data_IF_610395308712
#
_entry.id   IF_610395308712
#
_cell.length_a   1.000
_cell.length_b   1.000
_cell.length_c   1.000
_cell.angle_alpha   90.00
_cell.angle_beta   90.00
_cell.angle_gamma   90.00
#
_symmetry.space_group_name_H-M   'P 1'
#
loop_
_entity.id
_entity.type
_entity.pdbx_description
1 polymer ?
#
# COMPACT_ATOMS: atom_id res chain seq x y z
N UNK A 1 -0.66 -29.26 -17.60
CA UNK A 1 0.45 -28.42 -17.28
C UNK A 1 0.00 -27.59 -16.26
N UNK A 2 0.91 -27.28 -14.82
CA UNK A 2 0.45 -27.13 -13.83
C UNK A 2 0.79 -25.57 -14.26
N UNK A 3 -0.41 -24.77 -13.91
CA UNK A 3 -0.52 -23.43 -14.16
C UNK A 3 0.18 -23.02 -12.78
N UNK A 4 1.29 -22.49 -12.58
CA UNK A 4 2.39 -22.50 -11.78
C UNK A 4 1.22 -20.64 -10.81
N UNK A 5 1.06 -20.33 -9.86
CA UNK A 5 1.18 -19.31 -9.29
C UNK A 5 2.38 -18.82 -9.18
N UNK A 6 2.39 -17.14 -9.73
CA UNK A 6 3.66 -16.42 -9.41
C UNK A 6 3.21 -15.55 -8.75
N UNK A 7 4.38 -14.69 -8.36
CA UNK A 7 4.47 -13.41 -7.50
C UNK A 7 5.10 -12.42 -8.43
N UNK A 8 4.54 -11.52 -8.84
CA UNK A 8 4.48 -9.96 -9.68
C UNK A 8 5.87 -9.08 -8.54
N UNK A 9 6.14 -8.26 -8.51
CA UNK A 9 6.74 -6.75 -8.31
C UNK A 9 7.05 -6.00 -8.65
N UNK A 10 6.16 -5.07 -8.81
CA UNK A 10 6.08 -3.75 -9.88
C UNK A 10 6.11 -2.66 -8.76
N UNK A 11 7.01 -1.92 -8.71
CA UNK A 11 7.35 -0.64 -7.85
C UNK A 11 6.84 0.54 -8.71
N UNK A 12 6.27 1.36 -8.44
CA UNK A 12 6.19 2.74 -8.99
C UNK A 12 6.27 3.48 -8.48
N UNK A 13 6.87 3.19 -7.23
CA UNK A 13 7.52 4.30 -6.59
C UNK A 13 8.78 3.90 -5.55
N UNK A 14 9.72 4.60 -4.70
CA UNK A 14 10.47 4.02 -3.91
C UNK A 14 11.79 3.49 -4.44
N UNK A 15 11.61 2.82 -5.27
CA UNK A 15 12.71 1.91 -5.78
C UNK A 15 14.22 2.86 -6.73
N UNK A 16 14.77 3.07 -5.76
CA UNK A 16 16.01 3.36 -6.98
C UNK A 16 15.98 5.30 -6.32
N UNK A 17 15.31 5.65 -6.00
CA UNK A 17 14.78 6.83 -5.43
C UNK A 17 14.46 7.02 -3.74
N UNK A 18 14.52 8.01 -3.23
CA UNK A 18 14.18 8.17 -1.67
C UNK A 18 12.48 8.83 -2.05
N UNK A 19 11.56 8.66 -1.48
CA UNK A 19 10.12 8.79 -1.17
C UNK A 19 9.62 7.95 -2.38
N UNK A 20 8.30 8.73 -2.15
CA UNK A 20 7.34 8.34 -3.04
C UNK A 20 6.54 6.62 -2.95
N UNK A 21 6.66 6.24 -1.80
CA UNK A 21 7.30 4.51 -2.05
C UNK A 21 5.58 3.99 -2.68
N UNK A 22 5.68 3.52 -3.39
CA UNK A 22 4.10 2.62 -3.54
C UNK A 22 4.49 1.33 -4.41
N UNK A 23 4.47 0.07 -4.04
CA UNK A 23 5.39 -1.17 -4.24
C UNK A 23 3.68 -2.10 -4.43
N UNK A 24 3.67 -2.54 -6.19
CA UNK A 24 2.87 -3.59 -6.18
C UNK A 24 3.41 -4.85 -5.73
N UNK A 25 2.54 -5.73 -5.45
CA UNK A 25 2.65 -7.24 -5.86
C UNK A 25 1.45 -7.51 -6.00
N UNK A 26 1.33 -8.30 -7.20
CA UNK A 26 0.67 -9.05 -8.06
C UNK A 26 0.66 -10.84 -8.05
N UNK A 27 -0.36 -11.58 -7.17
CA UNK A 27 0.27 -12.92 -7.18
C UNK A 27 -1.46 -13.83 -8.13
N UNK A 28 -0.98 -14.65 -8.08
CA UNK A 28 -1.93 -15.26 -8.69
C UNK A 28 -1.41 -16.31 -10.38
N UNK A 29 -2.54 -16.65 -11.09
CA UNK A 29 -2.32 -17.37 -12.43
C UNK A 29 -2.14 -16.18 -13.33
N UNK A 30 -1.12 -16.45 -13.87
CA UNK A 30 -0.61 -15.78 -15.52
C UNK A 30 -2.09 -14.94 -15.82
N UNK A 31 -1.89 -13.86 -16.06
CA UNK A 31 -2.87 -12.70 -16.25
C UNK A 31 -4.33 -12.88 -15.28
N UNK A 32 -4.31 -13.65 -14.42
CA UNK A 32 -5.07 -13.07 -13.37
C UNK A 32 -4.70 -13.01 -11.81
N UNK A 33 -3.82 -12.26 -11.91
CA UNK A 33 -3.72 -11.74 -10.56
C UNK A 33 -4.64 -11.05 -10.11
N UNK A 34 -4.07 -11.18 -8.81
CA UNK A 34 -4.64 -10.40 -7.34
C UNK A 34 -3.79 -9.12 -7.16
N UNK A 35 -3.85 -8.03 -6.74
CA UNK A 35 -2.91 -6.89 -6.80
C UNK A 35 -3.33 -6.76 -4.93
N UNK A 36 -1.92 -5.89 -4.55
CA UNK A 36 -2.24 -5.50 -3.24
C UNK A 36 -0.82 -4.44 -3.54
N UNK A 37 -1.18 -3.12 -2.95
CA UNK A 37 -0.09 -2.07 -2.60
C UNK A 37 0.23 -2.09 -1.49
N UNK A 38 1.31 -1.66 -0.97
CA UNK A 38 2.30 -1.73 -0.17
C UNK A 38 3.06 -0.01 -0.18
N UNK A 39 2.15 0.33 1.00
CA UNK A 39 2.74 2.21 0.85
C UNK A 39 2.10 2.92 -0.42
N UNK A 40 1.79 3.96 -0.46
CA UNK A 40 1.24 4.88 -1.05
C UNK A 40 1.66 6.22 -0.82
N UNK A 41 3.05 6.66 -0.92
CA UNK A 41 3.38 7.99 -0.08
C UNK A 41 3.78 9.30 -1.54
N UNK A 42 4.22 10.46 -1.09
CA UNK A 42 4.57 11.33 -1.97
C UNK A 42 6.16 11.54 -1.54
N UNK A 43 6.81 12.32 -2.75
CA UNK A 43 8.20 12.93 -2.16
C UNK A 43 8.06 14.54 -2.12
N UNK A 44 8.89 15.33 -2.41
CA UNK A 44 8.64 16.52 -2.45
C UNK A 44 9.64 16.82 -3.83
N UNK A 45 9.07 17.69 -4.81
CA UNK A 45 9.95 18.71 -5.54
C UNK A 45 11.28 19.02 -5.47
N UNK A 46 12.14 18.85 -6.30
CA UNK A 46 13.41 19.55 -6.28
C UNK A 46 12.91 20.96 -7.06
N UNK A 47 14.51 21.55 -6.59
CA UNK A 47 14.62 23.00 -6.85
C UNK A 47 14.52 23.03 -8.25
N UNK A 48 14.74 21.95 -9.28
CA UNK A 48 14.67 22.03 -10.21
C UNK A 48 13.25 21.86 -10.99
N UNK A 49 12.14 21.55 -10.37
CA UNK A 49 10.67 21.77 -10.83
C UNK A 49 10.27 23.27 -9.91
N UNK A 50 10.11 24.24 -10.80
CA UNK A 50 9.32 25.24 -10.05
C UNK A 50 8.08 25.32 -9.88
N UNK A 51 7.41 25.25 -9.42
CA UNK A 51 5.50 25.21 -9.25
C UNK A 51 5.46 23.98 -8.59
N UNK A 52 6.17 23.28 -8.35
CA UNK A 52 5.65 21.80 -8.13
C UNK A 52 6.42 21.54 -6.61
N UNK A 53 5.37 21.23 -5.91
CA UNK A 53 5.77 21.31 -4.36
C UNK A 53 5.72 19.98 -3.98
N UNK A 54 4.67 18.65 -4.41
CA UNK A 54 4.72 16.88 -4.60
C UNK A 54 4.67 16.17 -5.65
N UNK A 55 5.37 15.09 -5.79
CA UNK A 55 5.11 14.39 -6.51
C UNK A 55 4.41 12.81 -6.57
N UNK A 56 3.58 12.04 -6.96
CA UNK A 56 2.94 11.27 -6.46
C UNK A 56 3.33 10.38 -7.39
N UNK A 57 3.35 8.82 -7.18
CA UNK A 57 3.66 7.61 -8.05
C UNK A 57 2.73 7.85 -9.21
N UNK A 58 3.04 7.44 -10.56
CA UNK A 58 1.51 7.16 -11.09
C UNK A 58 1.23 5.56 -11.19
N UNK A 59 0.01 5.85 -10.66
CA UNK A 59 -1.10 4.86 -10.07
C UNK A 59 -1.63 4.20 -12.05
N UNK A 60 -1.74 4.55 -12.75
CA UNK A 60 -2.53 4.40 -14.13
C UNK A 60 -2.36 2.76 -14.04
N UNK A 61 -1.29 2.27 -14.24
CA UNK A 61 -1.33 0.52 -14.12
C UNK A 61 -2.17 -0.45 -13.15
N UNK A 62 -2.26 0.48 -11.88
CA UNK A 62 -3.23 -0.05 -10.57
C UNK A 62 -5.01 0.25 -11.08
N UNK A 63 -4.72 1.46 -11.45
CA UNK A 63 -6.47 2.36 -12.15
C UNK A 63 -6.95 1.18 -12.59
N UNK A 64 -6.57 1.09 -13.81
CA UNK A 64 -6.58 -0.20 -14.87
C UNK A 64 -6.61 -1.56 -14.20
N UNK A 65 -6.48 -2.03 -13.40
CA UNK A 65 -6.72 -3.39 -12.54
C UNK A 65 -7.46 -2.88 -11.30
N UNK A 66 -7.97 -2.12 -11.41
CA UNK A 66 -8.99 -2.01 -9.53
C UNK A 66 -9.73 -2.77 -8.94
N UNK A 67 -10.41 -3.72 -10.00
CA UNK A 67 -11.07 -4.82 -9.69
C UNK A 67 -10.64 -6.14 -9.14
N UNK A 68 -9.12 -5.85 -9.63
CA UNK A 68 -8.24 -7.05 -9.00
C UNK A 68 -7.08 -6.51 -7.38
N UNK A 69 -7.32 -5.06 -7.76
CA UNK A 69 -6.84 -4.30 -6.18
C UNK A 69 -7.63 -5.28 -5.04
N UNK A 70 -7.02 -5.97 -4.11
CA UNK A 70 -7.61 -6.04 -3.14
C UNK A 70 -7.39 -5.49 -1.89
N UNK A 71 -6.38 -5.01 -2.03
CA UNK A 71 -5.97 -3.98 -0.56
C UNK A 71 -4.71 -2.86 -0.53
N UNK A 72 -5.00 -2.19 0.24
CA UNK A 72 -3.62 -1.15 0.39
C UNK A 72 -3.10 -1.67 2.09
N UNK A 73 -2.03 -1.77 2.06
CA UNK A 73 -0.89 -2.20 3.45
C UNK A 73 -0.23 -0.97 3.61
N UNK A 74 -0.72 -0.24 4.56
CA UNK A 74 0.31 0.75 4.96
C UNK A 74 1.07 0.53 6.25
N UNK A 75 2.26 0.56 5.92
CA UNK A 75 3.79 0.12 6.80
C UNK A 75 3.70 1.31 8.06
N UNK A 76 3.76 2.24 7.08
CA UNK A 76 3.53 3.46 8.54
C UNK A 76 3.35 5.09 8.01
N UNK A 77 3.48 5.94 9.07
CA UNK A 77 2.64 6.80 8.61
C UNK A 77 3.28 8.18 8.41
N UNK A 78 4.63 7.59 7.76
CA UNK A 78 5.38 9.03 6.89
C UNK A 78 5.20 9.31 5.97
N UNK A 79 4.61 10.66 5.65
CA UNK A 79 4.31 11.52 4.14
C UNK A 79 4.91 10.20 2.88
N UNK A 80 6.09 10.10 2.82
CA UNK A 80 6.42 9.44 1.87
C UNK A 80 5.77 7.40 2.06
N UNK A 81 5.51 7.40 2.60
CA UNK A 81 4.14 6.11 2.64
C UNK A 81 2.94 6.43 2.85
N UNK A 82 2.55 7.47 3.11
CA UNK A 82 1.01 7.48 2.73
C UNK A 82 0.27 9.16 2.68
N UNK A 83 1.43 9.70 1.94
CA UNK A 83 0.90 11.02 1.45
C UNK A 83 -0.05 11.07 -0.06
N UNK A 84 0.61 10.16 -0.68
CA UNK A 84 -0.32 10.12 -1.68
C UNK A 84 -2.23 9.44 -1.89
N UNK A 85 -2.40 8.48 -0.84
CA UNK A 85 -3.49 8.10 -0.30
C UNK A 85 -4.84 8.93 -0.16
N UNK A 86 -5.05 10.03 -0.35
CA UNK A 86 -6.00 10.94 -0.16
C UNK A 86 -5.87 11.64 -1.98
N UNK A 87 -4.93 11.18 -3.02
CA UNK A 87 -5.10 10.95 -4.09
C UNK A 87 -5.23 10.29 -5.27
N UNK A 88 -4.97 8.91 -4.65
CA UNK A 88 -4.74 7.65 -5.58
C UNK A 88 -6.11 6.64 -4.98
N UNK A 89 -6.40 6.82 -3.88
CA UNK A 89 -7.33 5.91 -3.37
C UNK A 89 -9.25 5.97 -3.62
N UNK A 90 -9.19 7.69 -4.37
CA UNK A 90 -10.40 7.92 -4.64
C UNK A 90 -11.13 6.62 -5.67
N UNK A 91 -10.04 6.73 -6.52
CA UNK A 91 -10.65 5.75 -7.43
C UNK A 91 -10.47 4.39 -7.44
N UNK A 92 -9.84 3.75 -6.72
CA UNK A 92 -9.77 2.54 -6.11
C UNK A 92 -10.78 2.17 -5.14
N UNK A 93 -11.05 2.72 -4.07
CA UNK A 93 -11.75 2.47 -3.68
C UNK A 93 -11.47 1.10 -2.18
N UNK A 94 -10.54 0.78 -2.20
CA UNK A 94 -10.72 -0.53 -1.66
C UNK A 94 -10.28 -0.42 -0.19
N UNK A 95 -10.08 -1.62 0.76
CA UNK A 95 -9.48 -1.44 1.98
C UNK A 95 -8.29 -1.36 2.24
N UNK A 96 -7.73 -0.17 2.95
CA UNK A 96 -6.74 0.19 3.72
C UNK A 96 -6.55 -0.14 5.06
N UNK A 97 -5.24 -0.63 5.12
CA UNK A 97 -4.87 -1.44 6.24
C UNK A 97 -3.84 -0.97 7.22
N UNK A 98 -4.15 -0.56 8.14
CA UNK A 98 -3.01 0.00 8.89
C UNK A 98 -3.05 -0.56 10.65
N UNK A 99 -2.04 -0.22 11.06
CA UNK A 99 -1.93 -0.09 12.54
C UNK A 99 -2.44 1.03 13.42
N UNK A 100 -2.83 1.00 14.49
CA UNK A 100 -4.11 2.27 15.21
C UNK A 100 -3.33 3.65 15.19
N UNK A 101 -1.84 3.83 15.04
CA UNK A 101 -1.40 5.29 15.35
C UNK A 101 -1.67 5.67 13.52
N UNK A 102 -0.72 4.83 12.83
CA UNK A 102 -1.01 5.06 11.47
C UNK A 102 -2.59 5.40 10.80
N UNK A 103 -2.95 4.37 11.13
CA UNK A 103 -4.86 4.50 10.69
C UNK A 103 -4.96 5.57 11.46
N UNK A 104 -4.85 6.62 12.72
CA UNK A 104 -5.38 7.44 13.17
C UNK A 104 -5.14 8.53 12.15
N UNK A 105 -3.27 8.77 11.60
CA UNK A 105 -3.07 9.76 10.70
C UNK A 105 -3.56 9.99 9.61
N UNK A 106 -3.82 8.70 8.62
CA UNK A 106 -4.63 8.61 7.52
C UNK A 106 -6.10 9.23 7.81
N UNK A 107 -7.07 8.61 9.05
CA UNK A 107 -8.64 9.24 9.18
C UNK A 107 -8.13 10.89 9.47
N UNK A 108 -7.30 11.46 9.83
CA UNK A 108 -7.00 12.95 10.08
C UNK A 108 -6.75 13.54 8.45
N UNK A 109 -5.93 12.57 7.68
CA UNK A 109 -5.64 13.17 6.18
C UNK A 109 -6.99 13.29 5.61
N UNK A 110 -7.37 12.27 5.73
CA UNK A 110 -8.88 12.22 4.66
C UNK A 110 -10.24 13.18 4.97
N UNK A 111 -10.22 13.04 6.45
CA UNK A 111 -10.72 14.29 7.29
C UNK A 111 -11.05 15.57 6.43
N UNK A 112 -9.51 16.24 6.00
CA UNK A 112 -8.57 17.41 5.70
C UNK A 112 -9.51 17.73 4.74
N UNK A 113 -9.53 16.31 3.50
CA UNK A 113 -10.43 16.29 2.03
C UNK A 113 -11.62 16.61 2.47
N UNK A 114 -12.42 16.14 3.25
CA UNK A 114 -13.94 15.83 3.69
C UNK A 114 -13.96 14.40 2.62
N UNK A 115 -13.21 13.23 2.84
CA UNK A 115 -13.58 12.14 2.00
C UNK A 115 -13.40 11.07 3.67
N UNK A 116 -15.12 10.07 3.48
CA UNK A 116 -15.04 8.91 4.35
C UNK A 116 -14.01 7.96 3.67
N UNK A 117 -13.74 7.55 4.80
CA UNK A 117 -12.96 5.87 4.98
C UNK A 117 -13.48 5.25 5.88
N UNK A 118 -14.36 5.27 6.51
CA UNK A 118 -14.45 4.42 7.77
C UNK A 118 -15.19 2.96 7.75
N UNK A 119 -15.86 2.62 6.51
CA UNK A 119 -15.98 1.22 6.00
C UNK A 119 -14.44 0.38 5.65
N UNK A 120 -13.94 1.34 4.80
CA UNK A 120 -12.84 0.63 3.93
C UNK A 120 -11.36 0.75 4.99
N UNK A 121 -11.25 1.70 6.36
CA UNK A 121 -10.18 1.47 6.82
C UNK A 121 -10.10 0.36 8.04
N UNK A 122 -9.08 -0.65 8.04
CA UNK A 122 -9.06 -1.96 8.84
C UNK A 122 -8.10 -1.74 9.45
N UNK A 123 -8.10 -0.98 10.91
CA UNK A 123 -6.88 -1.10 11.99
C UNK A 123 -6.69 -2.94 12.52
N UNK A 124 -4.72 -2.65 12.13
CA UNK A 124 -4.76 -3.92 12.32
C UNK A 124 -3.73 -3.87 13.66
N UNK A 125 -3.86 -4.75 14.62
CA UNK A 125 -3.00 -4.75 15.74
C UNK A 125 -1.07 -4.53 15.43
N UNK A 126 -0.37 -4.29 16.27
CA UNK A 126 1.10 -4.07 15.94
C UNK A 126 0.85 -5.62 16.19
N UNK A 127 2.19 -6.42 15.40
CA UNK A 127 2.46 -7.59 15.15
C UNK A 127 0.93 -8.59 14.32
N UNK A 128 -0.01 -7.35 14.09
CA UNK A 128 -1.29 -8.53 13.85
C UNK A 128 -1.05 -9.47 12.23
N UNK A 129 -1.80 -10.17 11.81
CA UNK A 129 -2.04 -10.94 10.40
C UNK A 129 -3.24 -9.91 9.88
N UNK A 130 -3.17 -9.98 8.09
CA UNK A 130 -3.61 -9.56 7.39
C UNK A 130 -3.88 -11.19 6.70
N UNK A 131 -5.59 -11.56 6.46
CA UNK A 131 -5.78 -12.80 5.63
C UNK A 131 -6.69 -12.55 4.45
N UNK A 132 -6.20 -12.03 3.17
CA UNK A 132 -6.60 -11.67 1.57
C UNK A 132 -6.46 -12.78 1.07
N UNK A 133 -7.38 -13.38 1.01
CA UNK A 133 -7.97 -14.63 -0.24
C UNK A 133 -6.97 -15.53 -0.33
N UNK A 134 -6.07 -15.37 -0.95
CA UNK A 134 -4.83 -16.33 -1.34
C UNK A 134 -3.96 -16.31 -0.51
N UNK A 135 -3.30 -14.68 0.02
CA UNK A 135 -2.22 -14.09 0.70
C UNK A 135 -2.58 -13.90 2.34
N UNK A 136 -1.44 -13.95 2.94
CA UNK A 136 -1.60 -14.05 3.84
C UNK A 136 -0.15 -13.20 4.62
N UNK A 137 -0.54 -12.13 5.36
CA UNK A 137 0.63 -10.65 5.47
C UNK A 137 0.60 -10.40 7.10
N UNK A 138 1.79 -10.46 7.28
CA UNK A 138 2.19 -10.55 8.50
C UNK A 138 2.74 -9.22 9.16
N UNK A 139 2.35 -8.05 9.68
CA UNK A 139 3.04 -7.29 10.25
C UNK A 139 4.25 -7.30 11.19
N UNK A 140 5.61 -7.05 11.23
CA UNK A 140 6.10 -6.85 12.09
C UNK A 140 7.21 -5.59 12.05
N UNK A 141 6.56 -5.63 13.91
CA UNK A 141 7.26 -4.47 14.43
C UNK A 141 8.53 -4.22 14.34
N UNK A 142 9.07 -3.10 13.60
CA UNK A 142 10.40 -2.07 13.87
C UNK A 142 10.62 -1.13 14.58
N UNK A 143 12.10 -1.00 14.88
CA UNK A 143 12.11 0.25 15.74
C UNK A 143 12.71 1.55 14.74
N UNK A 144 12.09 2.35 14.54
CA UNK A 144 11.79 3.43 13.23
C UNK A 144 11.50 5.14 13.73
N UNK A 145 12.04 6.28 13.14
CA UNK A 145 12.00 7.40 13.70
C UNK A 145 10.14 8.05 14.40
N UNK A 146 9.27 6.52 14.09
CA UNK A 146 8.04 7.22 14.22
C UNK A 146 7.66 5.75 15.27
N UNK A 147 6.50 5.80 15.82
CA UNK A 147 5.47 4.66 16.67
C UNK A 147 4.87 4.18 15.31
N UNK A 148 5.31 2.81 15.89
CA UNK A 148 4.42 1.43 15.08
C UNK A 148 4.86 2.01 13.41
N UNK A 149 6.29 1.39 13.39
CA UNK A 149 6.28 0.79 12.34
C UNK A 149 6.28 -0.23 12.08
N UNK A 150 5.79 -1.36 10.75
CA UNK A 150 5.77 -2.41 10.46
C UNK A 150 6.44 -2.93 9.64
N UNK A 151 7.13 -3.69 9.30
CA UNK A 151 7.69 -4.49 8.09
C UNK A 151 6.67 -5.57 7.63
N UNK A 152 5.92 -5.60 6.58
CA UNK A 152 5.31 -6.26 5.61
C UNK A 152 5.93 -7.82 5.26
N UNK A 153 5.51 -8.89 5.48
CA UNK A 153 6.04 -10.01 5.39
C UNK A 153 5.18 -10.95 4.60
N UNK A 154 5.04 -10.83 3.62
CA UNK A 154 4.13 -11.83 2.39
C UNK A 154 5.09 -13.38 2.30
N UNK A 155 2.86 -14.25 2.51
CA UNK A 155 3.39 -15.47 2.65
C UNK A 155 2.24 -16.50 1.52
N UNK A 156 2.91 -16.95 0.48
CA UNK A 156 1.86 -17.51 -0.43
C UNK A 156 1.51 -18.84 0.45
N UNK A 157 0.68 -19.26 0.16
CA UNK A 157 0.49 -20.96 0.58
C UNK A 157 0.99 -21.96 0.32
N UNK A 158 2.04 -22.15 0.66
CA UNK A 158 2.91 -23.10 -0.10
C UNK A 158 1.95 -24.46 -0.17
N UNK A 159 1.81 -25.00 -0.97
CA UNK A 159 1.08 -26.87 -0.82
C UNK A 159 2.50 -27.22 -0.65
N UNK A 160 2.32 -27.89 0.81
CA UNK A 160 2.90 -29.15 1.16
C UNK A 160 3.06 -30.42 -0.07
N UNK A 161 3.90 -30.40 -0.67
CA UNK A 161 3.62 -31.90 -1.41
C UNK A 161 3.61 -33.24 -0.34
#
# INVERSE_FOLDING_TARGET
>A
MNSDNEILFCPLGGSGEIGANMNLYGFGKLNHHKWIIVDCGITFAEESLPGIDVIIPDPDFIYQKKKDCIGIIITHGHEDHIGALVHVWPNLKTNIYATPFTGALIKEKFKERKINIEDYLKIIPLNGKIDLDSVKINLISLTHSILAVSYTHLTLPTRCL
#
